data_IF_008819442119
#
_entry.id   IF_008819442119
#
_cell.length_a   1.000
_cell.length_b   1.000
_cell.length_c   1.000
_cell.angle_alpha   90.00
_cell.angle_beta   90.00
_cell.angle_gamma   90.00
#
_symmetry.space_group_name_H-M   'P 1'
#
loop_
_entity.id
_entity.type
_entity.pdbx_description
1 polymer ?
#
# COMPACT_ATOMS: atom_id res chain seq x y z
N UNK A 1 -2.51 -20.32 11.90
CA UNK A 1 -2.76 -20.08 13.76
C UNK A 1 -3.86 -18.88 14.01
N UNK A 2 -4.82 -19.14 14.76
CA UNK A 2 -5.47 -18.12 15.49
C UNK A 2 -4.66 -17.29 15.89
N UNK A 3 -4.65 -16.15 16.50
CA UNK A 3 -4.32 -15.10 17.71
C UNK A 3 -4.87 -14.27 18.23
N UNK A 4 -4.67 -13.62 19.71
CA UNK A 4 -5.75 -12.62 19.74
C UNK A 4 -5.41 -11.43 18.64
N UNK A 5 -6.73 -10.15 18.50
CA UNK A 5 -6.79 -9.19 18.12
C UNK A 5 -7.65 -8.51 18.55
N UNK A 6 -7.01 -7.39 18.91
CA UNK A 6 -8.41 -6.05 19.14
C UNK A 6 -9.47 -6.11 17.75
N UNK A 7 -10.51 -5.61 17.53
CA UNK A 7 -11.42 -5.07 17.10
C UNK A 7 -11.87 -3.95 16.81
N UNK A 8 -11.10 -3.23 15.54
CA UNK A 8 -11.42 -1.89 15.44
C UNK A 8 -12.64 -1.86 13.91
N UNK A 9 -13.80 -1.04 14.30
CA UNK A 9 -15.13 -0.89 13.90
C UNK A 9 -14.88 0.42 12.83
N UNK A 10 -14.85 0.03 11.16
CA UNK A 10 -14.93 0.68 10.11
C UNK A 10 -15.55 1.07 9.45
N UNK A 11 -16.60 2.53 9.82
CA UNK A 11 -17.60 2.85 9.34
C UNK A 11 -17.14 3.39 8.14
N UNK A 12 -18.19 2.91 6.46
CA UNK A 12 -17.82 3.32 5.45
C UNK A 12 -19.15 4.18 4.58
N UNK A 13 -18.88 5.83 5.52
CA UNK A 13 -20.04 6.26 5.26
C UNK A 13 -19.97 6.87 3.81
N UNK A 14 -21.33 6.98 3.10
CA UNK A 14 -21.31 7.79 1.67
C UNK A 14 -22.62 7.88 1.26
N UNK A 15 -23.26 8.82 0.02
CA UNK A 15 -24.07 8.78 -0.37
C UNK A 15 -24.27 7.54 -1.42
N UNK A 16 -25.78 7.71 -1.50
CA UNK A 16 -26.19 6.57 -2.87
C UNK A 16 -25.60 6.27 -3.97
N UNK A 17 -24.50 7.04 -4.61
CA UNK A 17 -24.46 7.03 -5.94
C UNK A 17 -22.80 6.67 -6.25
N UNK A 18 -22.05 6.07 -4.97
CA UNK A 18 -20.38 5.82 -4.57
C UNK A 18 -20.56 4.35 -4.23
N UNK A 19 -21.42 3.66 -4.59
CA UNK A 19 -21.18 2.17 -4.41
C UNK A 19 -19.67 1.28 -4.86
N UNK A 20 -19.87 1.96 -6.09
CA UNK A 20 -18.37 1.11 -6.18
C UNK A 20 -16.69 1.31 -5.75
N UNK A 21 -16.85 3.18 -5.12
CA UNK A 21 -15.80 3.50 -4.28
C UNK A 21 -15.98 2.70 -2.89
N UNK A 22 -17.08 2.26 -2.40
CA UNK A 22 -17.10 1.95 -1.16
C UNK A 22 -16.40 0.62 -1.20
N UNK A 23 -16.74 -0.16 -1.85
CA UNK A 23 -16.54 -1.60 -2.58
C UNK A 23 -14.92 -1.59 -2.16
N UNK A 24 -14.18 -0.77 -3.33
CA UNK A 24 -12.42 -0.16 -2.81
C UNK A 24 -12.25 -0.37 -1.67
N UNK A 25 -12.91 0.60 -0.84
CA UNK A 25 -12.78 0.87 0.41
C UNK A 25 -12.85 -0.36 1.29
N UNK A 26 -14.23 -1.11 1.25
CA UNK A 26 -14.04 -2.74 2.08
C UNK A 26 -12.95 -3.56 1.38
N UNK A 27 -12.92 -3.63 0.02
CA UNK A 27 -11.95 -4.46 -0.09
C UNK A 27 -10.63 -4.17 0.22
N UNK A 28 -9.67 -2.88 0.06
CA UNK A 28 -8.50 -2.87 1.01
C UNK A 28 -8.79 -2.84 2.43
N UNK A 29 -9.71 -2.56 3.10
CA UNK A 29 -10.04 -2.87 4.73
C UNK A 29 -9.54 -4.51 4.55
N UNK A 30 -10.34 -5.17 3.94
CA UNK A 30 -10.33 -6.82 3.97
C UNK A 30 -8.61 -7.46 3.70
N UNK A 31 -8.11 -6.64 2.85
CA UNK A 31 -6.43 -6.78 1.40
C UNK A 31 -5.36 -6.49 3.21
N UNK A 32 -5.96 -5.52 3.76
CA UNK A 32 -4.90 -4.62 4.77
C UNK A 32 -4.88 -5.97 6.28
N UNK A 33 -5.83 -6.91 6.40
CA UNK A 33 -6.25 -7.52 7.20
C UNK A 33 -5.86 -8.58 6.85
N UNK A 34 -5.79 -9.23 5.70
CA UNK A 34 -5.23 -10.36 5.14
C UNK A 34 -3.57 -10.86 4.65
N UNK A 35 -3.26 -9.20 4.69
CA UNK A 35 -1.84 -9.08 4.37
C UNK A 35 -0.94 -8.93 5.60
N UNK A 36 -1.21 -9.57 6.51
CA UNK A 36 -0.46 -9.42 7.68
C UNK A 36 0.03 -8.43 8.58
N UNK A 37 -1.13 -7.32 8.44
CA UNK A 37 -1.38 -6.17 9.03
C UNK A 37 -2.14 -6.72 10.75
N UNK A 38 -2.81 -7.66 10.18
CA UNK A 38 -3.49 -7.88 11.28
C UNK A 38 -2.77 -8.30 12.07
N UNK A 39 -1.64 -9.74 11.96
CA UNK A 39 -1.08 -10.08 12.91
C UNK A 39 0.38 -9.10 13.56
N UNK A 40 0.95 -8.31 12.51
CA UNK A 40 1.78 -7.58 13.15
C UNK A 40 0.78 -6.62 14.57
N UNK A 41 0.08 -6.00 14.23
CA UNK A 41 -0.08 -4.78 15.20
C UNK A 41 -1.35 -5.32 15.99
N UNK A 42 -1.68 -6.72 15.91
CA UNK A 42 -2.53 -7.28 16.52
C UNK A 42 -4.02 -6.74 16.78
N UNK A 43 -4.48 -6.31 15.43
CA UNK A 43 -5.52 -5.34 14.80
C UNK A 43 -6.30 -6.77 13.62
N UNK A 44 -7.57 -5.93 14.36
CA UNK A 44 -8.69 -6.20 12.81
C UNK A 44 -9.09 -5.85 12.73
N UNK A 45 -9.57 -4.57 11.40
CA UNK A 45 -10.20 -3.38 11.09
C UNK A 45 -11.61 -4.42 10.46
N UNK A 46 -13.06 -4.07 10.85
CA UNK A 46 -14.09 -4.51 10.62
C UNK A 46 -15.15 -3.48 9.71
N UNK A 47 -15.11 -4.00 8.51
CA UNK A 47 -15.41 -2.66 7.37
C UNK A 47 -17.50 -2.95 7.86
N UNK A 48 -18.19 -1.99 8.46
CA UNK A 48 -19.31 -1.60 8.83
C UNK A 48 -20.42 -0.58 7.98
N UNK A 49 -21.57 -1.81 7.23
CA UNK A 49 -22.36 -0.40 6.19
C UNK A 49 -23.54 -0.23 6.77
N UNK A 50 -24.14 0.74 6.65
CA UNK A 50 -25.91 0.67 6.41
C UNK A 50 -26.63 -0.40 5.88
N UNK A 51 -26.55 -0.75 4.89
CA UNK A 51 -26.93 -1.88 4.17
C UNK A 51 -27.00 -3.10 4.45
N UNK A 52 -26.20 -3.44 5.54
CA UNK A 52 -25.83 -4.71 5.63
C UNK A 52 -25.95 -5.28 7.28
N UNK A 53 -25.53 -3.77 8.09
CA UNK A 53 -25.42 -4.00 9.51
C UNK A 53 -26.37 -3.18 10.31
N UNK A 54 -27.37 -2.50 9.90
CA UNK A 54 -28.23 -1.83 10.62
C UNK A 54 -29.25 -2.43 10.55
N UNK A 55 -29.87 -3.16 11.27
CA UNK A 55 -31.23 -3.84 11.60
C UNK A 55 -32.89 -2.73 11.22
N UNK A 56 -33.42 -3.02 10.43
CA UNK A 56 -34.74 -2.20 10.32
C UNK A 56 -35.83 -2.35 11.18
N UNK A 57 -35.73 -0.97 11.83
CA UNK A 57 -36.44 -0.94 13.12
C UNK A 57 -37.78 0.43 12.93
N UNK A 58 -38.59 0.46 13.34
CA UNK A 58 -39.58 1.56 13.02
C UNK A 58 -39.47 2.05 14.60
N UNK A 59 -38.57 2.84 14.84
CA UNK A 59 -38.36 3.63 15.66
C UNK A 59 -37.84 5.10 15.56
N UNK A 60 -38.50 5.84 15.09
CA UNK A 60 -38.34 7.78 14.49
C UNK A 60 -37.82 7.64 13.26
N UNK A 61 -36.78 8.99 13.18
CA UNK A 61 -36.67 9.35 11.75
C UNK A 61 -34.95 7.71 11.23
N UNK A 62 -35.07 7.55 10.07
CA UNK A 62 -34.57 6.86 9.71
C UNK A 62 -33.36 6.79 9.98
N UNK A 63 -32.62 7.89 9.63
CA UNK A 63 -30.92 8.14 9.87
C UNK A 63 -31.05 8.08 11.38
N UNK A 64 -31.60 8.64 12.17
CA UNK A 64 -31.46 8.14 13.89
C UNK A 64 -31.16 6.79 13.99
N UNK A 65 -31.97 5.97 13.44
CA UNK A 65 -31.86 4.74 13.82
C UNK A 65 -30.78 3.77 13.47
N UNK A 66 -29.96 4.69 12.47
CA UNK A 66 -28.81 3.89 11.55
C UNK A 66 -27.33 4.61 12.47
N UNK A 67 -28.10 5.65 12.76
CA UNK A 67 -26.87 6.28 14.01
C UNK A 67 -26.59 5.89 15.16
N UNK A 68 -27.93 5.37 16.26
CA UNK A 68 -27.96 4.39 17.02
C UNK A 68 -27.28 3.18 17.31
N UNK A 69 -27.66 3.01 15.90
CA UNK A 69 -26.75 0.78 15.50
C UNK A 69 -25.66 1.05 15.26
N UNK A 70 -25.40 2.28 14.40
CA UNK A 70 -23.73 2.42 13.81
C UNK A 70 -22.92 2.68 14.01
N UNK A 71 -23.38 4.28 13.63
CA UNK A 71 -22.44 5.51 13.04
C UNK A 71 -22.08 5.79 14.98
N UNK A 72 -23.06 5.68 15.66
CA UNK A 72 -22.31 5.82 17.52
C UNK A 72 -21.38 4.72 18.05
N UNK A 73 -21.37 3.63 17.41
CA UNK A 73 -20.08 2.67 17.80
C UNK A 73 -19.46 2.27 17.12
N UNK A 74 -18.81 3.18 16.24
CA UNK A 74 -17.46 2.92 15.03
C UNK A 74 -16.30 3.32 16.00
N UNK A 75 -15.22 3.13 15.37
CA UNK A 75 -14.19 3.44 16.11
C UNK A 75 -13.55 4.32 15.14
N UNK A 76 -13.70 4.21 13.46
CA UNK A 76 -12.69 4.86 12.34
C UNK A 76 -14.35 5.32 11.47
N UNK A 77 -14.27 6.57 11.24
CA UNK A 77 -14.89 6.85 9.62
C UNK A 77 -14.48 7.17 8.55
N UNK A 78 -14.64 6.29 7.49
CA UNK A 78 -13.95 6.70 6.11
C UNK A 78 -15.45 7.35 5.61
N UNK A 79 -15.63 8.64 5.08
CA UNK A 79 -16.47 8.67 4.00
C UNK A 79 -15.68 9.26 2.73
N UNK A 80 -16.56 8.71 1.74
CA UNK A 80 -16.38 9.64 0.02
C UNK A 80 -17.63 9.59 -0.53
N UNK A 81 -17.08 10.43 -0.86
CA UNK A 81 -18.04 11.33 -1.92
C UNK A 81 -17.35 11.15 -3.33
N UNK A 82 -18.42 11.65 -4.12
CA UNK A 82 -18.26 11.96 -5.72
C UNK A 82 -19.77 12.75 -6.53
N UNK A 83 -20.65 13.00 -6.95
CA UNK A 83 -21.13 14.16 -7.54
C UNK A 83 -22.48 14.34 -6.43
N UNK A 84 -22.79 14.08 -5.29
CA UNK A 84 -23.46 13.93 -4.59
C UNK A 84 -22.65 14.46 -3.40
N UNK A 85 -24.12 15.48 -2.39
CA UNK A 85 -23.85 15.17 -0.83
C UNK A 85 -24.61 14.75 -0.26
N UNK A 86 -26.05 14.18 -0.92
CA UNK A 86 -26.88 13.21 0.24
C UNK A 86 -28.20 13.88 0.56
N UNK A 87 -28.97 12.94 1.39
CA UNK A 87 -29.90 13.54 1.62
C UNK A 87 -30.19 14.12 2.36
N UNK A 88 -30.42 15.47 2.95
CA UNK A 88 -30.47 16.25 4.17
C UNK A 88 -31.41 15.46 5.48
N UNK A 89 -31.01 15.43 6.32
CA UNK A 89 -31.84 15.05 7.59
C UNK A 89 -32.38 16.49 8.55
N UNK A 90 -32.84 15.71 9.82
CA UNK A 90 -33.40 17.11 10.35
C UNK A 90 -32.30 17.61 11.16
N UNK A 91 -31.17 17.20 10.89
CA UNK A 91 -29.97 17.37 11.97
C UNK A 91 -29.22 18.04 11.02
N UNK A 92 -28.96 17.80 9.89
CA UNK A 92 -27.19 17.73 9.03
C UNK A 92 -27.73 17.71 7.49
N UNK A 93 -27.19 18.52 6.63
CA UNK A 93 -26.96 18.50 5.25
C UNK A 93 -27.12 17.13 4.95
N UNK A 94 -26.83 16.31 5.30
CA UNK A 94 -26.99 15.16 4.64
C UNK A 94 -26.84 13.85 5.95
N UNK A 95 -27.37 12.56 5.43
CA UNK A 95 -27.10 11.50 6.03
C UNK A 95 -25.52 11.04 6.35
N UNK A 96 -24.54 11.54 5.51
CA UNK A 96 -23.28 11.05 5.71
C UNK A 96 -22.52 12.51 6.57
N UNK A 97 -22.59 13.91 6.14
CA UNK A 97 -22.50 15.26 7.28
C UNK A 97 -22.45 14.62 8.34
N UNK A 98 -23.83 13.64 9.03
CA UNK A 98 -24.51 13.75 10.49
C UNK A 98 -23.60 13.06 10.86
N UNK A 99 -23.18 11.81 10.17
CA UNK A 99 -22.14 10.73 10.66
C UNK A 99 -20.56 11.62 10.99
N UNK A 100 -19.89 12.12 10.01
CA UNK A 100 -19.05 12.89 9.98
C UNK A 100 -18.63 13.91 11.43
N UNK A 101 -20.08 14.18 11.81
CA UNK A 101 -20.02 15.88 12.64
C UNK A 101 -20.26 15.26 14.27
N UNK A 102 -21.02 13.40 14.25
CA UNK A 102 -20.79 12.48 15.04
C UNK A 102 -19.35 11.90 15.73
N UNK A 103 -18.76 11.24 14.30
CA UNK A 103 -17.70 11.09 14.52
C UNK A 103 -16.30 12.27 15.41
N UNK A 104 -16.70 13.49 14.85
CA UNK A 104 -15.72 14.61 15.07
C UNK A 104 -16.07 14.66 16.57
N UNK A 105 -17.74 15.09 17.02
CA UNK A 105 -17.92 15.17 18.53
C UNK A 105 -17.42 13.79 19.64
N UNK A 106 -17.24 13.03 18.98
CA UNK A 106 -16.61 11.53 19.57
C UNK A 106 -15.29 11.29 19.50
N UNK A 107 -14.91 12.59 18.84
CA UNK A 107 -12.74 12.58 18.67
C UNK A 107 -12.62 11.51 18.04
N UNK A 108 -13.06 10.85 17.12
CA UNK A 108 -12.51 9.67 16.78
C UNK A 108 -12.03 9.69 14.97
N UNK A 109 -10.90 8.55 14.73
CA UNK A 109 -10.67 9.49 13.52
C UNK A 109 -11.62 9.40 12.34
N UNK A 110 -11.23 10.38 10.96
CA UNK A 110 -12.06 10.31 10.55
C UNK A 110 -11.55 11.07 8.59
N UNK A 111 -11.53 9.86 7.78
CA UNK A 111 -10.60 10.24 6.87
C UNK A 111 -11.53 10.68 5.52
N UNK A 112 -11.78 11.46 4.35
CA UNK A 112 -12.99 12.05 4.25
C UNK A 112 -11.99 12.24 2.26
N UNK A 113 -12.59 11.36 1.47
CA UNK A 113 -12.04 11.35 0.33
C UNK A 113 -13.13 11.84 -0.93
N UNK A 114 -12.72 12.83 -1.91
CA UNK A 114 -14.04 13.22 -2.52
C UNK A 114 -13.40 12.78 -4.35
N UNK A 115 -14.17 12.06 -4.94
CA UNK A 115 -14.26 11.28 -6.50
C UNK A 115 -13.84 12.89 -7.01
N UNK A 116 -12.51 12.81 -8.06
CA UNK A 116 -12.68 14.05 -9.08
C UNK A 116 -12.73 13.72 -10.31
N UNK A 117 -12.78 12.23 -10.77
CA UNK A 117 -13.07 11.72 -11.67
C UNK A 117 -14.79 12.36 -12.70
N UNK A 118 -14.83 11.97 -14.23
CA UNK A 118 -15.92 12.58 -14.36
C UNK A 118 -17.00 12.72 -14.27
N UNK A 119 -17.68 13.41 -13.85
CA UNK A 119 -18.91 13.65 -13.16
C UNK A 119 -20.36 12.84 -14.53
N UNK A 120 -20.95 12.06 -14.15
CA UNK A 120 -21.88 11.57 -15.18
C UNK A 120 -22.66 12.82 -15.67
N UNK A 121 -23.17 12.97 -17.38
CA UNK A 121 -24.05 13.80 -17.52
C UNK A 121 -25.34 14.50 -17.05
N UNK A 122 -25.84 13.00 -16.84
CA UNK A 122 -27.05 13.32 -15.91
C UNK A 122 -27.09 13.34 -14.45
N UNK A 123 -26.08 13.98 -13.92
CA UNK A 123 -25.95 14.14 -12.31
C UNK A 123 -27.28 15.48 -12.31
N UNK A 124 -27.05 15.54 -11.09
CA UNK A 124 -27.80 16.40 -10.20
C UNK A 124 -27.13 18.08 -10.08
N UNK A 125 -27.09 18.84 -10.71
CA UNK A 125 -26.16 20.30 -10.68
C UNK A 125 -26.13 20.62 -9.31
N UNK A 126 -27.36 20.43 -8.35
CA UNK A 126 -27.75 21.36 -7.01
C UNK A 126 -26.89 20.30 -6.22
N UNK A 127 -27.13 19.34 -6.59
CA UNK A 127 -26.03 18.41 -5.20
C UNK A 127 -24.61 18.32 -5.45
N UNK A 128 -24.44 18.72 -6.45
CA UNK A 128 -22.64 18.74 -6.86
C UNK A 128 -22.54 20.42 -6.39
N UNK A 129 -23.20 20.92 -6.53
CA UNK A 129 -22.75 22.25 -6.25
C UNK A 129 -23.02 22.50 -4.47
N UNK A 130 -24.01 21.56 -3.93
CA UNK A 130 -23.76 21.38 -2.37
C UNK A 130 -22.75 20.65 -1.98
N UNK A 131 -22.16 19.59 -2.40
CA UNK A 131 -20.80 18.88 -2.24
C UNK A 131 -20.23 20.05 -2.41
N UNK A 132 -19.70 20.59 -3.75
CA UNK A 132 -18.34 21.51 -3.25
C UNK A 132 -18.72 22.68 -2.56
N UNK A 133 -19.58 23.37 -2.23
CA UNK A 133 -19.45 24.43 -1.04
C UNK A 133 -19.66 23.33 0.55
N UNK A 134 -19.96 22.21 0.38
CA UNK A 134 -19.80 21.28 2.37
C UNK A 134 -18.19 20.72 2.16
N UNK A 135 -17.16 20.38 0.96
CA UNK A 135 -16.06 20.38 0.61
C UNK A 135 -15.25 21.87 1.06
N UNK A 136 -15.73 22.77 0.83
CA UNK A 136 -14.61 23.62 1.26
C UNK A 136 -15.04 24.01 2.73
N UNK A 137 -16.06 23.80 3.31
CA UNK A 137 -16.36 23.67 4.65
C UNK A 137 -15.39 22.71 5.69
N UNK A 138 -15.29 21.55 5.06
CA UNK A 138 -14.47 20.31 5.29
C UNK A 138 -13.15 20.67 5.35
N UNK A 139 -12.44 21.40 4.22
CA UNK A 139 -11.21 21.92 4.16
C UNK A 139 -11.08 22.86 5.26
N UNK A 140 -11.65 23.96 5.45
CA UNK A 140 -11.52 24.65 6.98
C UNK A 140 -11.51 23.95 8.14
N UNK A 141 -11.75 22.70 8.62
CA UNK A 141 -11.68 21.94 9.44
C UNK A 141 -10.26 20.83 9.29
N UNK A 142 -9.89 20.46 8.29
CA UNK A 142 -9.21 19.41 8.09
C UNK A 142 -8.81 19.03 6.76
N UNK A 143 -8.04 17.92 6.66
CA UNK A 143 -7.47 17.61 5.03
C UNK A 143 -8.97 16.82 4.57
N UNK A 144 -8.90 17.08 3.17
CA UNK A 144 -9.78 16.07 2.70
C UNK A 144 -8.74 15.31 1.34
N UNK A 145 -8.78 14.40 1.34
CA UNK A 145 -8.26 13.73 0.36
C UNK A 145 -8.96 13.63 -0.88
N UNK A 146 -8.17 13.45 -2.57
CA UNK A 146 -8.58 13.87 -3.70
C UNK A 146 -8.12 12.57 -4.13
N UNK A 147 -9.20 11.78 -5.12
CA UNK A 147 -8.98 10.93 -5.98
C UNK A 147 -9.84 10.76 -7.19
N UNK A 148 -8.70 10.01 -8.38
CA UNK A 148 -9.33 9.85 -9.85
C UNK A 148 -9.85 8.60 -10.24
N UNK A 149 -9.24 8.00 -9.67
CA UNK A 149 -8.59 5.84 -9.92
C UNK A 149 -9.24 5.44 -8.78
N UNK A 150 -9.09 4.25 -9.25
CA UNK A 150 -9.20 3.08 -8.09
C UNK A 150 -7.91 2.95 -6.93
N UNK A 151 -6.99 3.22 -7.86
CA UNK A 151 -5.59 2.76 -7.47
C UNK A 151 -5.34 3.96 -6.07
N UNK A 152 -5.67 5.19 -6.48
CA UNK A 152 -5.59 5.95 -5.85
C UNK A 152 -6.43 6.01 -4.75
N UNK A 153 -7.76 5.87 -4.38
CA UNK A 153 -7.91 5.25 -3.10
C UNK A 153 -7.91 4.59 -2.38
N UNK A 154 -7.43 3.35 -3.50
CA UNK A 154 -6.79 2.18 -2.70
C UNK A 154 -5.68 2.80 -1.75
N UNK A 155 -4.66 3.55 -2.21
CA UNK A 155 -3.23 3.77 -1.85
C UNK A 155 -3.49 5.33 -0.48
N UNK A 156 -4.25 6.08 -0.30
CA UNK A 156 -4.88 6.53 0.30
C UNK A 156 -5.83 5.90 1.63
N UNK A 157 -6.35 4.90 1.24
CA UNK A 157 -7.36 4.46 2.21
C UNK A 157 -5.98 3.12 3.10
N UNK A 158 -5.41 2.78 2.28
CA UNK A 158 -4.15 1.78 3.27
C UNK A 158 -3.44 2.94 4.07
N UNK A 159 -2.85 3.79 3.43
CA UNK A 159 -1.98 5.01 4.26
C UNK A 159 -2.71 5.36 5.31
N UNK A 160 -3.95 5.49 5.44
CA UNK A 160 -4.54 5.28 6.71
C UNK A 160 -5.29 4.81 7.48
N UNK A 161 -5.65 3.94 7.26
CA UNK A 161 -5.54 2.41 8.05
C UNK A 161 -4.44 2.51 8.36
N UNK A 162 -2.87 2.26 8.14
CA UNK A 162 -1.46 2.06 8.66
C UNK A 162 -1.32 3.29 9.41
N UNK A 163 -1.89 4.43 9.53
CA UNK A 163 -1.56 5.72 10.42
C UNK A 163 -2.46 5.41 11.83
N UNK A 164 -4.08 5.06 11.55
CA UNK A 164 -4.70 4.78 12.74
C UNK A 164 -4.32 3.29 13.69
N UNK A 165 -4.09 2.43 12.69
CA UNK A 165 -2.79 0.98 13.47
C UNK A 165 -1.89 1.62 14.54
N UNK A 166 -1.21 2.37 13.81
CA UNK A 166 0.21 3.05 14.20
C UNK A 166 -0.31 3.58 15.53
N UNK A 167 -0.88 4.55 15.62
CA UNK A 167 -1.76 5.74 16.80
C UNK A 167 -2.15 4.72 17.73
N UNK A 168 -2.91 3.71 17.58
CA UNK A 168 -3.38 2.87 18.33
C UNK A 168 -2.66 1.99 19.02
N UNK A 169 -1.05 1.50 18.56
CA UNK A 169 -0.36 0.94 18.83
C UNK A 169 0.50 1.13 19.79
N UNK A 170 0.52 2.70 20.53
CA UNK A 170 0.95 3.32 21.36
C UNK A 170 0.85 3.79 22.98
N UNK A 171 1.96 3.57 23.82
CA UNK A 171 2.18 2.87 24.61
C UNK A 171 1.02 2.10 25.65
N UNK A 172 -0.13 2.30 25.43
CA UNK A 172 -0.62 2.24 27.37
C UNK A 172 -1.12 0.79 27.50
N UNK A 173 -0.87 0.04 26.24
CA UNK A 173 -1.22 -1.45 26.41
C UNK A 173 0.33 -2.29 25.46
N UNK A 174 1.63 -1.41 26.67
CA UNK A 174 2.20 -2.40 27.17
C UNK A 174 1.53 -3.36 27.43
N UNK A 175 1.92 -4.76 27.37
CA UNK A 175 1.52 -6.02 27.65
C UNK A 175 2.32 -6.40 28.90
N UNK A 176 1.99 -6.40 30.44
CA UNK A 176 3.00 -6.77 31.40
C UNK A 176 3.32 -8.19 30.94
N UNK A 177 4.35 -8.33 30.52
CA UNK A 177 5.20 -9.88 30.09
C UNK A 177 5.17 -10.33 31.78
N UNK A 178 4.88 -10.74 32.88
CA UNK A 178 5.05 -10.97 33.88
C UNK A 178 5.93 -12.24 33.10
N UNK A 179 7.48 -12.80 33.80
CA UNK A 179 8.49 -13.38 33.08
C UNK A 179 8.07 -14.74 32.95
N UNK A 180 8.32 -15.60 32.03
CA UNK A 180 9.10 -17.13 32.36
C UNK A 180 9.26 -17.21 31.10
N UNK A 181 10.66 -17.66 30.58
CA UNK A 181 11.72 -18.58 29.43
C UNK A 181 10.93 -18.72 28.65
N UNK A 182 11.88 -17.97 27.27
CA UNK A 182 11.78 -18.61 26.13
C UNK A 182 10.70 -18.19 25.09
N UNK A 183 10.55 -17.37 24.50
CA UNK A 183 10.41 -17.08 23.65
C UNK A 183 10.27 -17.52 22.26
N UNK A 184 10.41 -18.89 21.86
CA UNK A 184 10.90 -19.57 20.64
C UNK A 184 10.05 -18.96 19.64
N UNK A 185 11.30 -17.87 18.81
CA UNK A 185 10.32 -17.70 17.28
C UNK A 185 9.69 -18.72 16.63
N UNK A 186 8.29 -18.07 16.33
CA UNK A 186 7.35 -18.97 16.27
C UNK A 186 7.69 -19.20 14.30
N UNK A 187 7.68 -20.43 13.48
CA UNK A 187 8.22 -20.60 12.19
C UNK A 187 7.40 -20.01 10.91
N UNK A 188 7.51 -18.63 10.95
CA UNK A 188 7.64 -17.63 10.13
C UNK A 188 8.29 -17.15 9.86
N UNK A 189 9.50 -17.17 10.06
CA UNK A 189 10.81 -16.05 9.86
C UNK A 189 11.44 -16.53 8.36
N UNK A 190 10.63 -17.74 7.68
CA UNK A 190 11.65 -18.07 6.47
C UNK A 190 10.52 -17.66 5.32
N UNK A 191 9.33 -16.64 5.37
CA UNK A 191 8.69 -16.43 3.71
C UNK A 191 9.75 -15.21 3.28
N UNK A 192 10.44 -14.17 3.65
CA UNK A 192 11.31 -13.47 3.29
C UNK A 192 12.21 -14.29 2.41
N UNK A 193 12.90 -15.29 3.15
CA UNK A 193 13.81 -16.19 2.43
C UNK A 193 13.65 -16.59 1.04
N UNK A 194 12.51 -17.49 1.35
CA UNK A 194 10.86 -17.93 0.27
C UNK A 194 10.75 -17.11 -0.73
N UNK A 195 10.63 -15.58 -0.49
CA UNK A 195 10.42 -14.31 -1.67
C UNK A 195 11.38 -14.26 -1.93
N UNK A 196 13.04 -14.31 -1.29
CA UNK A 196 14.17 -13.89 -1.94
C UNK A 196 14.59 -14.74 -2.97
N UNK A 197 14.63 -16.08 -2.51
CA UNK A 197 14.90 -17.48 -3.12
C UNK A 197 14.06 -17.48 -4.26
N UNK A 198 12.61 -17.22 -4.33
CA UNK A 198 11.80 -17.46 -5.30
C UNK A 198 11.89 -16.42 -6.05
N UNK A 199 11.96 -15.04 -6.01
CA UNK A 199 12.27 -14.17 -6.94
C UNK A 199 13.41 -13.78 -6.96
N UNK A 200 14.14 -13.61 -6.31
CA UNK A 200 15.64 -12.94 -6.57
C UNK A 200 16.91 -13.69 -5.84
N UNK A 201 16.86 -14.90 -6.72
CA UNK A 201 17.60 -16.06 -6.05
C UNK A 201 19.85 -15.65 -6.12
N UNK A 202 20.35 -16.29 -5.14
CA UNK A 202 21.87 -15.60 -5.36
C UNK A 202 22.55 -15.61 -6.72
N UNK A 203 22.08 -16.55 -7.95
CA UNK A 203 22.38 -17.01 -9.19
C UNK A 203 21.22 -16.04 -10.09
N UNK A 204 19.88 -15.48 -9.46
CA UNK A 204 19.32 -15.10 -10.48
C UNK A 204 20.00 -13.95 -11.73
N UNK A 205 19.42 -13.97 -12.93
CA UNK A 205 20.24 -13.10 -13.90
C UNK A 205 20.35 -11.74 -13.46
N UNK A 206 19.68 -11.10 -12.70
CA UNK A 206 19.48 -10.10 -11.91
C UNK A 206 20.39 -9.60 -11.26
N UNK A 207 20.89 -10.49 -10.35
CA UNK A 207 21.93 -10.37 -9.42
C UNK A 207 23.91 -10.51 -10.07
N UNK A 208 23.49 -11.42 -10.70
CA UNK A 208 24.91 -11.80 -11.94
C UNK A 208 25.07 -10.67 -12.64
N UNK A 209 23.81 -10.00 -13.17
CA UNK A 209 23.95 -8.32 -13.96
C UNK A 209 24.25 -7.23 -12.94
N UNK A 210 23.73 -6.97 -11.96
CA UNK A 210 24.45 -6.30 -10.62
C UNK A 210 25.31 -6.56 -10.77
N UNK A 211 26.31 -7.43 -10.53
CA UNK A 211 27.62 -7.76 -9.95
C UNK A 211 29.08 -7.51 -10.92
N UNK A 212 28.09 -7.89 -12.46
CA UNK A 212 28.91 -7.76 -13.49
C UNK A 212 28.96 -6.08 -13.79
N UNK A 213 28.28 -5.26 -13.58
CA UNK A 213 27.94 -3.82 -13.72
C UNK A 213 29.02 -3.49 -12.47
N UNK A 214 28.92 -4.09 -11.28
CA UNK A 214 29.79 -3.18 -10.06
C UNK A 214 31.16 -3.48 -10.19
N UNK A 215 31.73 -4.75 -10.96
CA UNK A 215 33.04 -5.13 -11.21
C UNK A 215 33.58 -4.50 -13.17
N UNK A 216 32.44 -3.15 -13.08
CA UNK A 216 32.92 -2.84 -14.48
C UNK A 216 32.45 -3.52 -16.24
N UNK A 217 32.48 -4.74 -16.02
CA UNK A 217 32.49 -5.90 -16.89
C UNK A 217 30.72 -5.35 -17.85
N UNK A 218 31.02 -4.37 -19.03
CA UNK A 218 29.54 -4.34 -20.38
C UNK A 218 28.82 -2.95 -19.50
N UNK A 219 28.87 -2.15 -20.44
CA UNK A 219 27.84 -1.17 -20.65
C UNK A 219 27.40 -2.50 -22.37
N UNK A 220 26.02 -2.87 -22.39
CA UNK A 220 24.90 -2.72 -23.61
C UNK A 220 24.30 -3.99 -23.23
N UNK A 221 23.25 -3.92 -23.47
CA UNK A 221 22.50 -4.94 -23.92
C UNK A 221 21.95 -5.37 -22.94
N UNK A 222 20.85 -5.48 -21.83
CA UNK A 222 20.09 -6.07 -20.92
C UNK A 222 18.98 -6.30 -21.02
N UNK A 223 18.02 -7.06 -21.04
CA UNK A 223 16.62 -6.76 -20.79
C UNK A 223 16.16 -6.74 -19.40
N UNK A 224 16.12 -5.61 -19.42
CA UNK A 224 16.14 -4.86 -17.80
C UNK A 224 14.06 -5.83 -17.54
N UNK A 225 13.56 -6.14 -18.54
CA UNK A 225 11.86 -6.88 -17.99
C UNK A 225 11.76 -7.82 -16.93
N UNK A 226 13.06 -8.30 -17.00
CA UNK A 226 12.65 -9.81 -15.31
C UNK A 226 12.82 -8.82 -14.42
N UNK A 227 13.99 -7.80 -14.20
CA UNK A 227 13.98 -6.64 -13.06
C UNK A 227 12.80 -5.90 -12.87
N UNK A 228 12.63 -5.30 -13.87
CA UNK A 228 11.34 -4.49 -13.85
C UNK A 228 10.17 -4.89 -13.71
N UNK A 229 9.69 -6.08 -14.08
CA UNK A 229 8.81 -7.17 -13.32
C UNK A 229 8.75 -7.10 -12.42
N UNK A 230 10.08 -7.94 -11.61
CA UNK A 230 10.38 -8.10 -10.10
C UNK A 230 9.78 -6.90 -9.28
N UNK A 231 10.12 -5.25 -9.65
CA UNK A 231 10.07 -4.36 -8.64
C UNK A 231 8.54 -4.05 -9.33
N UNK A 232 8.01 -4.17 -10.75
CA UNK A 232 6.16 -4.10 -10.81
C UNK A 232 5.60 -4.83 -9.64
N UNK A 233 6.06 -6.27 -9.87
CA UNK A 233 5.14 -7.11 -9.25
C UNK A 233 6.12 -7.26 -7.69
N UNK A 234 6.72 -6.47 -7.37
CA UNK A 234 7.10 -6.17 -6.00
C UNK A 234 5.89 -4.65 -5.10
N UNK A 235 5.70 -4.21 -6.03
CA UNK A 235 5.16 -2.89 -5.72
C UNK A 235 3.53 -2.90 -5.73
N UNK A 236 3.27 -4.28 -6.99
CA UNK A 236 1.95 -5.16 -6.93
C UNK A 236 1.40 -5.68 -5.67
N UNK A 237 2.81 -6.85 -5.09
CA UNK A 237 2.45 -7.59 -4.24
C UNK A 237 2.10 -7.26 -2.67
N UNK A 238 1.28 -7.01 -2.47
CA UNK A 238 1.53 -6.63 -0.39
C UNK A 238 2.06 -7.52 -0.17
N UNK A 239 3.53 -6.90 0.31
CA UNK A 239 4.06 -7.60 1.13
C UNK A 239 5.09 -7.18 2.10
N UNK A 240 4.33 -7.29 3.14
CA UNK A 240 4.74 -6.93 4.92
C UNK A 240 5.50 -7.61 5.25
N UNK A 241 6.88 -7.12 5.75
CA UNK A 241 7.93 -8.24 6.62
C UNK A 241 7.70 -7.47 8.30
N UNK A 242 7.46 -8.75 8.99
CA UNK A 242 6.70 -9.42 10.28
C UNK A 242 7.50 -8.22 11.08
N UNK A 243 8.48 -7.02 11.03
CA UNK A 243 9.50 -6.77 11.84
C UNK A 243 9.99 -5.04 11.07
N UNK A 244 9.62 -4.19 11.57
CA UNK A 244 10.07 -2.55 10.68
C UNK A 244 11.50 -2.45 10.53
N UNK A 245 12.58 -3.48 11.36
CA UNK A 245 13.63 -3.35 10.62
C UNK A 245 13.96 -3.77 9.48
N UNK A 246 13.02 -4.99 9.30
CA UNK A 246 13.24 -5.85 8.22
C UNK A 246 12.65 -5.32 7.03
N UNK A 247 11.40 -4.54 7.26
CA UNK A 247 10.58 -3.69 6.23
C UNK A 247 11.34 -2.53 5.57
N UNK A 248 11.70 -1.43 6.70
CA UNK A 248 12.88 -0.89 6.32
C UNK A 248 13.85 -1.17 5.58
N UNK A 249 14.37 -2.20 5.90
CA UNK A 249 15.77 -2.77 4.97
C UNK A 249 15.27 -3.45 3.60
N UNK A 250 14.50 -3.94 2.93
CA UNK A 250 13.39 -4.31 2.09
C UNK A 250 13.23 -3.39 1.68
N UNK A 251 12.37 -2.16 1.97
CA UNK A 251 11.83 -0.97 1.04
C UNK A 251 13.50 -0.42 0.82
N UNK A 252 14.32 -0.39 1.69
CA UNK A 252 15.52 0.29 0.79
C UNK A 252 16.59 -0.41 -0.31
N UNK A 253 16.41 -1.74 -0.07
CA UNK A 253 16.53 -2.50 -1.33
C UNK A 253 16.50 -2.38 -2.14
N UNK A 254 14.31 -2.55 -2.57
CA UNK A 254 13.49 -1.82 -3.77
C UNK A 254 13.45 -0.90 -4.36
N UNK A 255 14.07 0.26 -3.17
CA UNK A 255 14.72 1.65 -3.64
C UNK A 255 15.74 1.66 -4.52
N UNK A 256 16.60 0.84 -4.10
CA UNK A 256 18.04 0.98 -5.13
C UNK A 256 18.34 0.26 -6.01
N UNK A 257 17.40 -0.56 -6.40
CA UNK A 257 16.65 -1.73 -7.65
C UNK A 257 16.40 -0.69 -8.52
N UNK A 258 14.85 -0.02 -8.02
CA UNK A 258 14.18 1.03 -8.65
C UNK A 258 15.57 2.25 -9.67
N UNK A 259 16.08 2.81 -8.57
CA UNK A 259 16.77 4.31 -8.63
C UNK A 259 18.05 3.46 -9.71
N UNK A 260 18.32 2.26 -10.01
CA UNK A 260 19.13 1.87 -10.60
C UNK A 260 18.54 1.39 -12.20
N UNK A 261 17.25 0.96 -12.30
CA UNK A 261 16.87 0.56 -13.71
C UNK A 261 16.02 1.68 -14.22
N UNK A 262 15.67 3.29 -13.09
CA UNK A 262 15.54 4.05 -13.84
C UNK A 262 16.55 4.95 -14.50
N UNK A 263 17.80 4.98 -13.58
CA UNK A 263 19.15 5.72 -14.64
C UNK A 263 19.34 4.88 -15.83
N UNK A 264 19.92 3.05 -15.94
CA UNK A 264 19.97 2.71 -16.59
C UNK A 264 18.54 2.61 -18.51
N UNK A 265 17.33 2.89 -18.13
CA UNK A 265 16.41 3.29 -18.50
C UNK A 265 16.77 4.43 -19.55
N UNK A 266 17.07 5.35 -18.56
CA UNK A 266 17.95 6.94 -19.60
C UNK A 266 18.82 7.13 -20.38
N UNK A 267 19.68 6.14 -19.90
CA UNK A 267 21.47 6.02 -20.37
C UNK A 267 21.40 4.50 -21.73
N UNK A 268 20.03 4.06 -22.12
CA UNK A 268 19.95 3.22 -22.75
C UNK A 268 19.10 2.94 -24.00
N UNK A 269 20.53 3.91 -25.16
CA UNK A 269 20.10 4.63 -26.42
C UNK A 269 19.64 3.86 -27.33
N UNK A 270 19.13 1.94 -27.09
CA UNK A 270 18.62 1.27 -27.88
C UNK A 270 17.41 0.41 -27.41
N UNK A 271 16.28 0.34 -28.60
CA UNK A 271 14.86 -0.39 -28.16
C UNK A 271 15.31 -1.59 -27.87
N UNK A 272 14.47 -1.99 -26.49
CA UNK A 272 14.77 -3.24 -26.03
C UNK A 272 14.63 -4.28 -27.08
N UNK A 273 15.52 -5.46 -27.01
CA UNK A 273 14.80 -6.65 -27.78
C UNK A 273 14.73 -7.81 -26.99
N UNK A 274 13.39 -8.32 -27.06
CA UNK A 274 13.03 -9.37 -26.53
C UNK A 274 14.53 -10.69 -26.33
N UNK A 275 14.96 -10.80 -24.52
CA UNK A 275 15.59 -11.84 -24.19
C UNK A 275 14.96 -13.44 -24.89
N UNK A 276 15.72 -13.78 -25.73
CA UNK A 276 15.32 -15.48 -25.72
C UNK A 276 15.52 -15.90 -24.99
N UNK A 277 14.62 -17.13 -24.61
CA UNK A 277 14.30 -17.63 -22.88
C UNK A 277 14.55 -19.29 -23.18
N UNK A 278 16.23 -19.54 -23.90
CA UNK A 278 16.64 -20.58 -24.12
C UNK A 278 18.21 -20.68 -23.44
N UNK A 279 18.37 -21.80 -21.88
CA UNK A 279 19.24 -21.38 -21.17
C UNK A 279 20.50 -22.21 -22.21
N UNK A 280 20.58 -22.25 -22.86
CA UNK A 280 21.66 -22.91 -23.67
C UNK A 280 22.13 -22.97 -25.11
N UNK A 281 21.37 -21.62 -25.36
CA UNK A 281 22.05 -20.56 -26.34
C UNK A 281 22.99 -19.92 -26.35
N UNK A 282 24.31 -20.41 -26.73
CA UNK A 282 25.69 -20.09 -27.34
C UNK A 282 25.90 -18.49 -27.46
N UNK A 283 24.78 -17.66 -27.55
CA UNK A 283 24.54 -16.04 -27.42
C UNK A 283 24.31 -15.97 -25.99
N UNK A 284 24.81 -16.89 -25.00
CA UNK A 284 24.50 -17.03 -23.52
C UNK A 284 25.86 -16.12 -23.21
N UNK A 285 26.73 -16.66 -24.05
CA UNK A 285 28.17 -15.61 -23.63
C UNK A 285 27.67 -14.20 -24.55
N UNK A 286 27.77 -13.68 -23.09
CA UNK A 286 27.92 -11.79 -23.40
C UNK A 286 29.42 -12.15 -24.74
N UNK A 287 29.04 -11.23 -26.25
CA UNK A 287 30.50 -11.57 -26.60
C UNK A 287 31.74 -10.75 -26.30
N UNK A 288 32.67 -11.17 -25.93
CA UNK A 288 34.17 -10.66 -25.92
C UNK A 288 34.09 -10.85 -27.46
N UNK A 289 33.77 -9.14 -28.16
CA UNK A 289 34.41 -8.71 -28.72
C UNK A 289 33.97 -8.08 -30.09
N UNK A 290 34.64 -6.60 -30.01
CA UNK A 290 34.68 -5.90 -31.27
C UNK A 290 33.26 -5.09 -31.21
N UNK A 291 33.37 -3.39 -30.68
CA UNK A 291 32.99 -2.42 -31.48
C UNK A 291 34.09 -1.32 -30.18
N UNK A 292 34.27 0.07 -30.79
CA UNK A 292 35.55 1.06 -30.12
C UNK A 292 34.88 2.27 -29.58
N UNK A 293 33.65 2.28 -29.52
CA UNK A 293 32.89 3.18 -28.42
C UNK A 293 32.82 2.99 -26.66
N UNK A 294 33.79 3.43 -25.82
CA UNK A 294 33.78 3.07 -24.47
C UNK A 294 32.78 4.17 -24.25
N UNK A 295 31.79 3.62 -23.36
CA UNK A 295 30.56 4.35 -22.61
C UNK A 295 31.21 5.76 -22.15
N UNK A 296 30.55 6.84 -22.16
CA UNK A 296 30.47 7.82 -21.15
C UNK A 296 31.00 7.33 -19.97
N UNK A 297 32.28 7.83 -19.55
CA UNK A 297 33.18 6.83 -18.16
C UNK A 297 32.45 7.65 -16.65
N UNK A 298 31.85 8.52 -16.80
CA UNK A 298 30.96 9.51 -15.76
C UNK A 298 29.45 8.30 -15.69
N UNK A 299 28.86 8.06 -17.06
CA UNK A 299 27.81 7.40 -16.70
C UNK A 299 27.96 6.09 -16.80
N UNK A 300 28.79 5.20 -16.91
CA UNK A 300 29.70 3.71 -16.52
C UNK A 300 29.84 4.23 -14.99
N UNK A 301 30.73 5.08 -14.28
CA UNK A 301 31.00 5.28 -12.98
C UNK A 301 29.49 5.18 -11.93
N UNK A 302 28.64 6.02 -12.83
CA UNK A 302 26.76 5.89 -11.72
C UNK A 302 26.65 4.41 -11.79
N UNK A 303 26.16 3.92 -12.96
CA UNK A 303 26.01 2.49 -12.84
C UNK A 303 26.73 1.69 -12.08
N UNK A 304 27.72 1.50 -11.86
CA UNK A 304 28.60 0.93 -10.86
C UNK A 304 28.31 1.09 -9.44
N UNK A 305 27.64 2.29 -9.32
CA UNK A 305 27.94 2.80 -8.02
C UNK A 305 26.33 2.63 -7.76
N UNK A 306 25.82 2.69 -8.52
CA UNK A 306 23.78 2.09 -8.36
C UNK A 306 23.71 0.83 -7.77
N UNK A 307 24.64 -0.06 -8.71
CA UNK A 307 24.72 -1.45 -8.59
C UNK A 307 25.47 -1.98 -7.32
N UNK A 308 26.53 -0.92 -6.77
CA UNK A 308 27.23 -1.59 -5.94
C UNK A 308 25.66 -1.12 -4.61
N UNK A 309 25.15 0.09 -4.00
CA UNK A 309 24.05 0.22 -3.31
C UNK A 309 23.05 -0.96 -3.36
N UNK A 310 22.90 -1.76 -4.45
CA UNK A 310 21.47 -2.62 -4.34
C UNK A 310 22.16 -3.61 -4.12
N UNK A 311 23.38 -3.94 -4.28
CA UNK A 311 24.39 -5.68 -3.67
C UNK A 311 24.26 -5.19 -2.22
N UNK A 312 24.48 -4.22 -1.69
CA UNK A 312 24.99 -4.01 -0.76
C UNK A 312 23.71 -4.34 0.60
N UNK A 313 22.41 -3.49 0.20
CA UNK A 313 21.09 -3.61 0.33
C UNK A 313 20.37 -4.88 0.30
N UNK A 314 20.75 -5.83 -1.04
CA UNK A 314 20.45 -7.51 -0.85
C UNK A 314 20.78 -8.46 0.30
N UNK A 315 22.20 -8.14 0.21
CA UNK A 315 23.13 -8.30 1.03
C UNK A 315 22.93 -8.00 2.95
N UNK A 316 22.35 -6.94 3.05
CA UNK A 316 21.62 -6.40 4.43
C UNK A 316 20.61 -7.10 4.65
N UNK A 317 20.06 -7.41 3.72
CA UNK A 317 18.57 -8.09 4.05
C UNK A 317 18.70 -9.35 4.23
N UNK A 318 19.45 -9.90 3.28
CA UNK A 318 19.72 -11.35 3.52
C UNK A 318 20.50 -11.95 5.04
N UNK A 319 21.57 -10.83 5.37
CA UNK A 319 21.99 -11.17 6.33
C UNK A 319 21.63 -11.19 7.60
N UNK A 320 20.11 -10.32 7.86
CA UNK A 320 19.35 -9.90 8.55
C UNK A 320 18.37 -10.85 8.95
N UNK A 321 17.95 -11.47 7.90
CA UNK A 321 16.96 -12.80 7.96
C UNK A 321 17.46 -14.23 8.33
N UNK A 322 18.70 -14.18 7.89
CA UNK A 322 19.82 -15.02 8.25
C UNK A 322 20.22 -15.52 9.53
N UNK A 323 20.44 -13.98 10.30
CA UNK A 323 20.74 -14.38 12.10
C UNK A 323 18.85 -14.25 12.52
N UNK A 324 18.48 -14.19 12.16
CA UNK A 324 16.79 -14.44 13.24
C UNK A 324 16.73 -16.02 12.70
N UNK A 325 16.92 -16.48 12.09
CA UNK A 325 16.65 -17.85 11.63
C UNK A 325 17.71 -18.78 12.46
N UNK A 326 18.40 -18.39 13.07
CA UNK A 326 19.42 -19.60 13.79
C UNK A 326 18.93 -19.44 15.62
#
# INVERSE_FOLDING_TARGET
MSFPAEVLTVLVASPGDVSNWRDVVEREIQRWNGNGHARGAALIMLPVRWETDVVPLMAGDGQQVINEQLADQVDIVIAVFHSRLGTATPRSPSGTDEEIERARARQIPIHVYVDTSAVPRDHDPAQLQALRAYEKKLEAKGLVGHFASEQELTDQVRHALDHDAATRASPASAITVAGGAGAALLPADHRLLDILDDLLPEDSSALVWLRQSADGRSYHYSDVEPLRRFVAEWWAHDRHFLDDQVDTAAQGLFKALADYNDYQSVVSEWAPRELQTDPDDPFYRVPEVLFEERPDPGVQKRLNSLADDALAAYAAVRRMVNLRGR
#
